data_IF_024257896515
#
_entry.id   IF_024257896515
#
_cell.length_a   1.000
_cell.length_b   1.000
_cell.length_c   1.000
_cell.angle_alpha   90.00
_cell.angle_beta   90.00
_cell.angle_gamma   90.00
#
_symmetry.space_group_name_H-M   'P 1'
#
loop_
_entity.id
_entity.type
_entity.pdbx_description
1 polymer ?
#
# COMPACT_ATOMS: atom_id res chain seq x y z
N UNK A 1 -0.54 -17.22 -2.28
CA UNK A 1 -1.07 -17.10 -1.14
C UNK A 1 -2.78 -17.81 -1.52
N UNK A 2 -3.32 -18.38 -0.55
CA UNK A 2 -4.61 -18.92 -0.71
C UNK A 2 -5.34 -17.54 -0.12
N UNK A 3 -7.02 -17.88 -0.01
CA UNK A 3 -7.80 -16.93 0.35
C UNK A 3 -7.58 -16.49 2.03
N UNK A 4 -7.50 -17.73 2.81
CA UNK A 4 -7.00 -17.46 3.92
C UNK A 4 -5.97 -17.03 4.32
N UNK A 5 -4.56 -17.17 4.09
CA UNK A 5 -3.62 -16.74 4.16
C UNK A 5 -3.68 -15.29 3.82
N UNK A 6 -4.26 -14.76 2.98
CA UNK A 6 -4.44 -13.40 2.75
C UNK A 6 -5.26 -12.41 4.07
N UNK A 7 -6.73 -13.62 4.01
CA UNK A 7 -7.21 -12.55 5.43
C UNK A 7 -6.23 -12.90 6.83
N UNK A 8 -5.77 -13.47 6.94
CA UNK A 8 -4.79 -13.87 8.23
C UNK A 8 -4.00 -12.46 8.58
N UNK A 9 -3.30 -12.35 7.39
CA UNK A 9 -1.96 -11.06 7.43
C UNK A 9 -3.07 -10.14 7.29
N UNK A 10 -3.74 -9.59 6.55
CA UNK A 10 -4.88 -8.65 6.82
C UNK A 10 -5.16 -8.17 7.51
N UNK A 11 -5.43 -9.13 8.70
CA UNK A 11 -6.08 -8.97 10.04
C UNK A 11 -5.12 -8.11 10.92
N UNK A 12 -3.96 -9.46 10.77
CA UNK A 12 -2.86 -9.17 11.66
C UNK A 12 -2.34 -7.49 11.45
N UNK A 13 -1.86 -7.29 10.32
CA UNK A 13 -1.72 -6.01 9.86
C UNK A 13 -2.78 -5.12 10.48
N UNK A 14 -3.85 -5.14 10.07
CA UNK A 14 -5.18 -3.95 10.66
C UNK A 14 -5.62 -4.30 12.34
N UNK A 15 -4.70 -5.26 13.05
CA UNK A 15 -4.81 -5.37 14.92
C UNK A 15 -3.03 -4.84 15.08
N UNK A 16 -2.17 -4.14 14.14
CA UNK A 16 -1.24 -3.84 14.44
C UNK A 16 -0.01 -4.51 15.33
N UNK A 17 -0.32 -5.96 14.49
CA UNK A 17 0.51 -7.42 15.03
C UNK A 17 2.04 -7.12 14.36
N UNK A 18 1.85 -6.92 12.77
CA UNK A 18 3.31 -5.91 12.20
C UNK A 18 3.17 -4.79 11.65
N UNK A 19 4.04 -3.61 11.40
CA UNK A 19 3.82 -2.69 11.26
C UNK A 19 3.63 -2.67 9.69
N UNK A 20 4.76 -3.04 9.15
CA UNK A 20 4.42 -3.34 7.62
C UNK A 20 3.57 -4.18 6.83
N UNK A 21 3.10 -3.97 5.84
CA UNK A 21 2.45 -4.90 5.15
C UNK A 21 3.32 -4.30 3.29
N UNK A 22 3.85 -5.76 2.40
CA UNK A 22 4.11 -5.85 1.64
C UNK A 22 3.35 -6.12 0.44
N UNK A 23 2.59 -5.45 0.01
CA UNK A 23 1.83 -6.03 -1.36
C UNK A 23 1.89 -5.32 -3.12
N UNK A 24 1.21 -6.05 -3.80
CA UNK A 24 0.94 -5.85 -4.79
C UNK A 24 -0.47 -5.09 -4.62
N UNK A 25 -0.67 -4.70 -6.07
CA UNK A 25 -2.02 -3.94 -5.92
C UNK A 25 -3.55 -4.56 -5.47
N UNK A 26 -3.13 -6.10 -6.01
CA UNK A 26 -4.48 -6.77 -5.69
C UNK A 26 -4.74 -6.88 -4.26
N UNK A 27 -3.93 -6.46 -3.27
CA UNK A 27 -4.14 -6.30 -1.89
C UNK A 27 -5.38 -5.27 -1.71
N UNK A 28 -5.33 -4.41 -2.35
CA UNK A 28 -5.85 -2.80 -2.40
C UNK A 28 -7.98 -3.35 -2.46
N UNK A 29 -8.36 -3.78 -2.99
CA UNK A 29 -10.03 -3.99 -2.57
C UNK A 29 -10.25 -4.00 -1.20
N UNK A 30 -10.84 -2.44 -0.60
CA UNK A 30 -11.37 -3.00 0.77
C UNK A 30 -10.24 -2.53 2.14
N UNK A 31 -9.14 -2.75 1.61
CA UNK A 31 -8.48 -1.92 3.28
C UNK A 31 -9.07 -0.47 3.25
N UNK A 32 -9.41 -0.53 4.56
CA UNK A 32 -9.36 1.18 5.12
C UNK A 32 -8.92 0.60 6.96
N UNK A 33 -7.64 1.15 7.08
CA UNK A 33 -6.88 1.11 7.94
C UNK A 33 -6.91 2.63 7.86
N UNK A 34 -7.10 3.46 9.25
CA UNK A 34 -6.92 4.91 9.49
C UNK A 34 -5.48 5.47 9.25
N UNK A 35 -4.63 4.97 9.73
CA UNK A 35 -3.41 5.28 10.55
C UNK A 35 -2.20 4.80 10.05
N UNK A 36 -2.74 4.58 8.97
CA UNK A 36 -1.28 3.74 7.86
C UNK A 36 -0.61 5.73 7.58
N UNK A 37 0.80 5.44 8.08
CA UNK A 37 1.64 6.62 8.58
C UNK A 37 2.55 6.82 6.94
N UNK A 38 3.03 5.86 6.02
CA UNK A 38 3.48 5.95 4.88
C UNK A 38 2.93 4.50 4.01
N UNK A 39 3.34 4.97 3.02
CA UNK A 39 2.89 4.45 1.92
C UNK A 39 4.47 4.46 0.62
N UNK A 40 4.65 3.15 0.21
CA UNK A 40 6.00 3.29 -0.32
C UNK A 40 5.92 2.21 -2.03
N UNK A 41 5.62 3.11 -3.08
CA UNK A 41 6.09 2.36 -4.16
C UNK A 41 7.09 1.86 -4.60
N UNK A 42 7.94 0.75 -5.02
CA UNK A 42 8.97 0.33 -5.32
C UNK A 42 9.22 0.31 -6.99
N UNK A 43 8.20 0.26 -7.33
CA UNK A 43 7.79 0.29 -9.04
C UNK A 43 7.12 1.47 -8.95
N UNK A 44 7.10 1.58 -10.40
CA UNK A 44 6.26 3.12 -11.14
C UNK A 44 5.08 2.01 -11.43
N UNK A 45 3.75 2.96 -10.35
CA UNK A 45 2.28 2.46 -11.08
C UNK A 45 2.02 2.41 -12.75
N UNK A 46 1.01 1.78 -12.62
CA UNK A 46 0.80 2.12 -14.23
C UNK A 46 0.13 3.07 -14.98
N UNK A 47 -0.50 3.92 -14.05
CA UNK A 47 -1.20 5.49 -14.36
C UNK A 47 -0.95 6.16 -12.87
N UNK A 48 -0.99 7.74 -12.93
CA UNK A 48 -1.29 8.54 -12.29
C UNK A 48 -2.53 8.23 -11.41
N UNK A 49 -3.64 7.82 -12.39
CA UNK A 49 -4.67 7.50 -11.26
C UNK A 49 -4.41 6.48 -10.06
N UNK A 50 -3.51 5.28 -10.41
CA UNK A 50 -3.15 4.15 -10.04
C UNK A 50 -2.81 4.67 -8.79
N UNK A 51 -1.56 5.43 -8.39
CA UNK A 51 -0.93 6.07 -8.02
C UNK A 51 -1.37 7.32 -6.78
N UNK A 52 -2.77 7.41 -7.24
CA UNK A 52 -3.35 8.52 -6.31
C UNK A 52 -4.25 7.79 -5.89
N UNK A 53 -4.76 6.74 -6.06
CA UNK A 53 -5.71 5.55 -5.41
C UNK A 53 -5.34 4.94 -4.43
N UNK A 54 -3.43 4.44 -4.67
CA UNK A 54 -2.57 3.93 -3.94
C UNK A 54 -2.15 4.80 -2.75
N UNK A 55 -1.74 5.98 -2.53
CA UNK A 55 -0.76 6.92 -1.91
C UNK A 55 -2.23 7.59 -0.85
N UNK A 56 -3.48 7.74 -1.53
CA UNK A 56 -4.64 8.06 -0.87
C UNK A 56 -5.08 6.99 -0.03
N UNK A 57 -4.25 6.12 0.57
CA UNK A 57 -4.61 5.05 2.10
C UNK A 57 -3.70 5.98 3.11
N UNK A 58 -2.56 6.50 2.49
CA UNK A 58 -2.07 6.88 3.28
C UNK A 58 -3.02 8.04 4.88
N UNK A 59 -2.83 8.33 5.49
CA UNK A 59 -3.57 9.75 6.26
C UNK A 59 -4.79 9.58 6.56
N UNK A 60 -5.87 8.56 6.22
CA UNK A 60 -6.99 8.65 6.15
C UNK A 60 -7.66 8.95 7.89
N UNK A 61 -7.21 9.48 8.66
CA UNK A 61 -7.54 9.42 10.08
C UNK A 61 -7.16 11.18 9.77
N UNK A 62 -6.65 11.71 9.46
CA UNK A 62 -6.30 13.47 8.81
C UNK A 62 -4.67 13.66 9.33
N UNK A 63 -4.34 12.44 10.11
CA UNK A 63 -2.82 13.15 10.70
C UNK A 63 -1.61 12.99 9.10
N UNK A 64 -0.68 13.91 9.55
CA UNK A 64 0.00 14.22 8.59
C UNK A 64 0.85 12.27 8.42
N UNK A 65 0.95 11.93 6.66
CA UNK A 65 1.26 10.82 6.07
C UNK A 65 2.01 11.09 5.18
N UNK A 66 3.11 10.20 4.35
CA UNK A 66 4.25 10.48 3.54
C UNK A 66 3.88 9.24 2.61
N UNK A 67 3.90 9.38 1.29
CA UNK A 67 3.83 8.75 0.25
C UNK A 67 5.63 8.83 -0.30
N UNK A 68 5.81 7.68 -0.55
CA UNK A 68 7.31 7.98 -1.58
C UNK A 68 7.31 6.64 -2.97
N UNK A 69 7.78 7.43 -3.85
CA UNK A 69 7.98 6.68 -5.31
C UNK A 69 9.58 6.61 -5.27
N UNK A 70 9.91 5.35 -5.27
CA UNK A 70 11.20 5.00 -5.62
C UNK A 70 11.42 5.32 -6.67
N UNK A 71 12.26 5.41 -7.79
CA UNK A 71 12.29 5.31 -9.22
C UNK A 71 13.67 4.75 -9.35
N UNK A 72 13.76 4.21 -10.73
CA UNK A 72 15.25 3.55 -11.04
C UNK A 72 15.23 4.08 -12.77
N UNK A 73 15.91 4.31 -13.22
CA UNK A 73 15.95 4.32 -14.87
C UNK A 73 15.47 2.80 -15.31
N UNK A 74 15.61 2.11 -15.01
CA UNK A 74 15.47 0.32 -15.67
C UNK A 74 14.03 -0.28 -15.06
N UNK A 75 13.08 0.87 -14.75
CA UNK A 75 11.92 0.98 -14.09
C UNK A 75 10.88 1.30 -15.39
N UNK A 76 11.66 2.28 -16.63
CA UNK A 76 11.02 2.44 -17.63
C UNK A 76 10.79 1.58 -18.80
N UNK A 77 11.61 0.65 -18.74
CA UNK A 77 12.05 -0.55 -19.61
C UNK A 77 11.22 -1.13 -19.16
N UNK A 78 10.27 -1.52 -18.44
CA UNK A 78 9.63 -2.88 -18.24
C UNK A 78 7.94 -2.43 -18.60
#
# INVERSE_FOLDING_TARGET
MSKEEKEKVQKGWMNNEFPVMVCTNAFGMGIDKLDVRTVVHINLPESIENYYQETGRAGRDGNPAKAYLLFNDYDMEQ
#
